data_IF_417894323679
#
_entry.id   IF_417894323679
#
_cell.length_a   1.000
_cell.length_b   1.000
_cell.length_c   1.000
_cell.angle_alpha   90.00
_cell.angle_beta   90.00
_cell.angle_gamma   90.00
#
_symmetry.space_group_name_H-M   'P 1'
#
loop_
_entity.id
_entity.type
_entity.pdbx_description
1 polymer ?
#
# COMPACT_ATOMS: atom_id res chain seq x y z
N UNK A 1 18.37 31.36 -62.55
CA UNK A 1 17.68 31.55 -61.44
C UNK A 1 16.03 30.37 -60.53
N UNK A 2 16.20 29.68 -61.82
CA UNK A 2 15.09 28.37 -61.60
C UNK A 2 15.84 27.31 -60.57
N UNK A 3 17.37 26.97 -60.53
CA UNK A 3 17.48 25.75 -60.20
C UNK A 3 18.40 26.12 -58.64
N UNK A 4 18.47 27.42 -58.12
CA UNK A 4 18.65 27.59 -56.54
C UNK A 4 17.71 27.65 -55.72
N UNK A 5 16.31 27.95 -56.37
CA UNK A 5 15.48 27.34 -55.37
C UNK A 5 15.09 26.17 -54.56
N UNK A 6 15.53 25.37 -56.07
CA UNK A 6 15.30 23.85 -55.51
C UNK A 6 16.04 23.64 -54.59
N UNK A 7 17.38 23.93 -54.85
CA UNK A 7 18.36 23.08 -53.63
C UNK A 7 18.27 23.91 -52.76
N UNK A 8 17.74 24.91 -52.02
CA UNK A 8 16.95 25.91 -50.58
C UNK A 8 15.78 24.98 -50.46
N UNK A 9 14.95 24.37 -51.13
CA UNK A 9 13.99 23.51 -50.40
C UNK A 9 14.64 22.08 -49.63
N UNK A 10 15.03 21.92 -50.46
CA UNK A 10 16.27 20.13 -49.90
C UNK A 10 16.88 20.16 -48.57
N UNK A 11 17.24 21.67 -47.73
CA UNK A 11 17.95 21.86 -46.81
C UNK A 11 16.97 21.83 -45.74
N UNK A 12 15.85 22.25 -46.00
CA UNK A 12 14.66 22.56 -44.78
C UNK A 12 13.49 20.97 -44.82
N UNK A 13 13.80 19.79 -45.23
CA UNK A 13 13.13 18.63 -45.10
C UNK A 13 14.17 18.16 -44.09
N UNK A 14 14.88 18.21 -43.61
CA UNK A 14 16.37 17.20 -42.64
C UNK A 14 16.15 17.47 -41.28
N UNK A 15 14.86 18.26 -40.68
CA UNK A 15 14.95 18.62 -39.68
C UNK A 15 14.60 16.83 -38.61
N UNK A 16 15.41 15.84 -38.69
CA UNK A 16 14.68 14.51 -38.03
C UNK A 16 14.89 15.00 -36.55
N UNK A 17 13.65 14.94 -35.78
CA UNK A 17 13.68 15.27 -34.18
C UNK A 17 14.45 14.02 -34.17
N UNK A 18 15.77 14.01 -33.21
CA UNK A 18 16.41 13.14 -32.46
C UNK A 18 15.63 12.98 -31.37
N UNK A 19 14.77 12.11 -30.72
CA UNK A 19 14.37 12.11 -29.61
C UNK A 19 15.14 11.44 -28.58
N UNK A 20 15.81 12.34 -27.81
CA UNK A 20 16.79 12.15 -26.81
C UNK A 20 16.27 11.01 -25.90
N UNK A 21 16.53 9.97 -26.13
CA UNK A 21 16.23 8.55 -24.86
C UNK A 21 16.87 9.30 -23.76
N UNK A 22 15.76 9.99 -22.87
CA UNK A 22 16.34 10.05 -21.22
C UNK A 22 16.66 8.83 -20.83
N UNK A 23 17.63 8.33 -20.74
CA UNK A 23 18.24 7.76 -20.01
C UNK A 23 18.31 8.22 -18.55
N UNK A 24 17.38 8.18 -17.47
CA UNK A 24 17.41 8.14 -16.37
C UNK A 24 19.00 7.53 -15.50
N UNK A 25 20.00 8.43 -15.66
CA UNK A 25 20.69 7.86 -14.69
C UNK A 25 20.66 7.21 -12.93
N UNK A 26 20.93 6.82 -12.99
CA UNK A 26 20.94 5.80 -11.80
C UNK A 26 21.25 7.17 -10.83
N UNK A 27 20.94 7.27 -9.76
CA UNK A 27 21.42 7.77 -8.70
C UNK A 27 22.38 7.53 -7.78
N UNK A 28 23.64 8.17 -7.25
CA UNK A 28 24.71 7.82 -6.50
C UNK A 28 24.44 8.03 -4.95
N UNK A 29 24.86 6.88 -4.14
CA UNK A 29 24.47 6.88 -2.55
C UNK A 29 25.99 6.83 -2.44
N UNK A 30 26.61 7.79 -1.30
CA UNK A 30 27.62 7.35 -1.33
C UNK A 30 27.38 6.89 0.65
N UNK A 31 28.60 6.13 0.74
CA UNK A 31 28.74 5.21 2.35
C UNK A 31 30.19 4.71 2.68
N UNK A 32 30.33 5.17 3.97
CA UNK A 32 31.73 4.62 4.34
C UNK A 32 31.50 3.71 5.63
N UNK A 33 33.09 3.22 6.10
CA UNK A 33 32.60 2.22 7.11
C UNK A 33 32.83 2.67 8.66
N UNK A 34 32.48 3.68 8.91
CA UNK A 34 32.82 4.25 10.21
C UNK A 34 31.11 5.22 10.40
N UNK A 35 30.24 5.81 9.40
CA UNK A 35 28.81 5.94 9.35
C UNK A 35 27.73 5.14 8.93
N UNK A 36 26.83 5.07 9.42
CA UNK A 36 26.06 4.62 9.08
C UNK A 36 24.92 5.45 8.11
N UNK A 37 24.34 5.13 6.59
CA UNK A 37 23.53 6.13 5.78
C UNK A 37 22.37 5.37 6.03
N UNK A 38 21.27 6.06 6.35
CA UNK A 38 20.00 5.67 5.93
C UNK A 38 19.19 5.95 5.02
N UNK A 39 18.19 5.34 4.32
CA UNK A 39 17.33 5.18 3.10
C UNK A 39 15.88 4.66 3.82
N UNK A 40 15.52 5.90 3.65
CA UNK A 40 13.97 5.65 3.89
C UNK A 40 13.24 5.59 2.73
N UNK A 41 12.24 4.84 2.72
CA UNK A 41 11.43 4.40 1.18
C UNK A 41 9.71 4.52 1.78
N UNK A 42 9.25 4.86 0.49
CA UNK A 42 7.69 5.24 0.62
C UNK A 42 7.03 4.07 1.29
N UNK A 43 7.17 2.91 1.40
CA UNK A 43 6.94 1.55 1.48
C UNK A 43 8.13 0.63 2.26
N UNK A 44 7.12 -0.09 3.24
CA UNK A 44 8.42 -1.63 3.96
C UNK A 44 9.24 -2.20 3.64
N UNK A 45 10.33 -1.95 3.36
CA UNK A 45 11.65 -2.72 2.72
C UNK A 45 11.10 -4.48 2.81
N UNK A 46 10.77 -5.08 1.78
CA UNK A 46 10.74 -6.82 1.37
C UNK A 46 12.27 -7.28 1.47
N UNK A 47 12.90 -6.23 0.19
CA UNK A 47 14.35 -7.04 -0.37
C UNK A 47 15.12 -5.59 -0.18
N UNK A 48 15.78 -6.50 -0.04
CA UNK A 48 17.39 -5.30 -0.46
C UNK A 48 18.72 -6.01 -0.76
N UNK A 49 19.13 -5.86 -1.94
CA UNK A 49 20.56 -6.58 -2.33
C UNK A 49 21.34 -5.61 -2.79
N UNK A 50 22.74 -6.13 -2.33
CA UNK A 50 24.09 -5.29 -2.93
C UNK A 50 24.70 -5.85 -3.82
N UNK A 51 25.44 -5.71 -4.86
CA UNK A 51 26.39 -6.22 -5.96
C UNK A 51 27.66 -5.97 -5.35
N UNK A 52 27.97 -6.31 -4.00
CA UNK A 52 29.42 -6.63 -4.18
C UNK A 52 29.45 -6.62 -2.25
N UNK A 53 30.48 -7.26 -2.12
CA UNK A 53 30.78 -7.71 -0.35
C UNK A 53 31.41 -6.60 0.62
N UNK A 54 31.12 -5.26 -0.56
CA UNK A 54 32.13 -4.09 -0.13
C UNK A 54 30.99 -2.95 0.46
N UNK A 55 29.99 -3.69 0.54
CA UNK A 55 28.80 -2.84 0.92
C UNK A 55 27.48 -3.71 1.55
N UNK A 56 27.28 -2.97 2.89
CA UNK A 56 26.43 -3.86 4.20
C UNK A 56 25.28 -3.39 3.95
N UNK A 57 23.74 -3.47 2.97
CA UNK A 57 22.72 -3.04 3.59
C UNK A 57 21.94 -3.56 4.18
N UNK A 58 21.64 -3.06 5.68
CA UNK A 58 20.63 -4.23 7.01
C UNK A 58 19.34 -3.16 7.04
N UNK A 59 18.11 -3.94 6.98
CA UNK A 59 16.92 -3.77 7.21
C UNK A 59 16.17 -4.89 8.33
N UNK A 60 15.31 -4.21 9.68
CA UNK A 60 14.70 -5.53 10.12
C UNK A 60 13.74 -6.33 9.09
N UNK A 61 13.96 -7.85 9.07
CA UNK A 61 13.15 -8.59 8.24
C UNK A 61 12.02 -9.33 9.11
N UNK A 62 12.12 -9.22 10.25
CA UNK A 62 11.03 -9.73 11.12
C UNK A 62 9.80 -8.52 11.55
N UNK A 63 10.35 -7.52 11.38
CA UNK A 63 9.07 -6.21 11.48
C UNK A 63 9.04 -5.60 9.98
N UNK A 64 8.03 -5.13 9.50
CA UNK A 64 7.65 -4.05 8.91
C UNK A 64 8.83 -2.71 9.02
N UNK A 65 9.91 -2.25 8.03
CA UNK A 65 10.17 -1.53 8.20
C UNK A 65 10.76 -0.68 6.87
N UNK A 66 10.61 1.12 7.37
CA UNK A 66 10.63 1.45 5.97
C UNK A 66 12.29 2.37 5.52
N UNK A 67 12.97 1.63 6.57
CA UNK A 67 14.41 2.40 6.04
C UNK A 67 14.90 1.51 6.16
N UNK A 68 16.53 1.02 5.64
CA UNK A 68 17.56 0.13 6.17
C UNK A 68 18.79 1.32 6.58
N UNK A 69 20.15 0.53 6.63
CA UNK A 69 21.08 1.25 6.92
C UNK A 69 22.16 0.73 5.79
N UNK A 70 22.87 1.70 5.19
CA UNK A 70 24.83 1.25 4.67
C UNK A 70 25.52 1.69 5.00
N UNK A 71 26.37 0.59 4.48
CA UNK A 71 28.07 0.65 5.29
C UNK A 71 28.88 0.19 3.94
N UNK A 72 30.21 0.98 3.95
CA UNK A 72 30.97 0.43 2.91
C UNK A 72 32.02 0.21 3.31
N UNK A 73 32.70 -0.19 2.78
CA UNK A 73 34.59 -0.43 2.64
C UNK A 73 34.96 0.08 1.80
N UNK A 74 36.40 0.77 1.56
CA UNK A 74 37.07 1.10 0.19
C UNK A 74 37.09 -0.05 -0.68
N UNK A 75 36.19 0.23 -1.71
CA UNK A 75 36.46 -0.85 -3.09
C UNK A 75 36.06 -0.16 -4.30
N UNK A 76 35.30 -0.71 -5.23
CA UNK A 76 34.77 -0.55 -6.14
C UNK A 76 32.94 -0.33 -6.02
N UNK A 77 32.79 0.94 -7.01
CA UNK A 77 31.82 0.96 -7.25
C UNK A 77 30.71 -0.32 -7.58
N UNK A 78 29.72 -0.52 -6.54
CA UNK A 78 28.55 -1.30 -7.19
C UNK A 78 27.01 -0.47 -7.30
N UNK A 79 26.13 -1.38 -6.67
CA UNK A 79 24.81 -1.44 -6.69
C UNK A 79 23.86 -1.56 -5.79
N UNK A 80 23.02 -1.36 -5.30
CA UNK A 80 22.08 -1.30 -4.48
C UNK A 80 20.40 -1.84 -4.90
N UNK A 81 19.84 -3.09 -4.97
CA UNK A 81 18.65 -2.68 -5.81
C UNK A 81 17.54 -3.14 -3.97
N UNK A 82 16.54 -2.46 -4.08
CA UNK A 82 15.41 -2.40 -2.81
C UNK A 82 14.06 -2.50 -3.42
N UNK A 83 13.61 -3.44 -3.09
CA UNK A 83 12.31 -4.25 -3.12
C UNK A 83 11.24 -3.99 -2.25
N UNK A 84 10.25 -3.06 -2.37
CA UNK A 84 9.20 -2.62 -1.25
C UNK A 84 8.25 -3.82 -1.22
N UNK A 85 7.78 -3.75 -0.19
CA UNK A 85 6.47 -4.81 -0.02
C UNK A 85 5.22 -4.58 -0.59
N UNK A 86 4.88 -3.12 -1.53
CA UNK A 86 4.05 -3.10 -2.40
C UNK A 86 4.64 -3.24 -4.10
N UNK A 87 5.85 -3.39 -3.74
CA UNK A 87 6.34 -4.42 -4.98
C UNK A 87 6.98 -3.36 -5.68
N UNK A 88 7.05 -2.25 -5.19
CA UNK A 88 7.99 -1.04 -6.53
C UNK A 88 9.46 -1.25 -6.25
N UNK A 89 10.55 -1.31 -7.00
CA UNK A 89 11.89 -1.38 -7.00
C UNK A 89 12.64 -0.11 -7.22
N UNK A 90 13.33 -0.19 -6.39
CA UNK A 90 14.58 1.26 -5.71
C UNK A 90 16.05 0.68 -6.58
N UNK A 91 16.48 1.49 -7.51
CA UNK A 91 17.83 0.71 -7.81
C UNK A 91 18.87 2.28 -7.51
N UNK A 92 20.35 1.87 -7.10
CA UNK A 92 21.23 2.89 -7.14
C UNK A 92 22.49 2.61 -7.12
N UNK A 93 23.33 3.38 -7.54
CA UNK A 93 24.81 3.14 -7.77
C UNK A 93 24.88 3.12 -6.11
N UNK A 94 26.29 2.08 -5.30
CA UNK A 94 27.21 2.47 -4.29
C UNK A 94 28.67 2.95 -5.08
N UNK A 95 28.51 3.60 -3.80
CA UNK A 95 30.13 4.36 -4.04
C UNK A 95 30.69 4.84 -3.10
N UNK A 96 31.99 4.33 -2.16
CA UNK A 96 32.66 4.43 -1.59
C UNK A 96 33.58 5.86 -1.39
N UNK A 97 33.17 6.89 -0.07
CA UNK A 97 33.39 8.07 -0.12
C UNK A 97 33.91 8.09 1.85
N UNK A 98 34.97 8.55 1.85
CA UNK A 98 35.92 9.23 3.29
C UNK A 98 34.52 10.10 4.33
N UNK A 99 34.25 11.04 3.61
CA UNK A 99 33.58 11.98 3.63
C UNK A 99 32.38 12.45 3.24
N UNK A 100 31.56 11.86 4.02
CA UNK A 100 30.17 12.04 3.86
C UNK A 100 29.54 13.25 4.33
N UNK A 101 28.41 14.11 2.84
CA UNK A 101 27.89 15.31 3.04
C UNK A 101 26.48 14.89 3.65
N UNK A 102 26.20 13.65 3.33
CA UNK A 102 24.76 13.55 3.70
C UNK A 102 24.34 12.05 4.43
N UNK A 103 24.26 11.69 5.52
CA UNK A 103 23.60 10.65 5.91
C UNK A 103 21.89 10.26 6.30
N UNK A 104 21.17 10.78 5.56
CA UNK A 104 19.82 10.40 5.28
C UNK A 104 18.91 10.60 4.19
N UNK A 105 18.80 9.78 2.95
CA UNK A 105 17.89 9.59 2.18
C UNK A 105 16.95 9.34 2.13
N UNK A 106 15.49 10.60 1.74
CA UNK A 106 14.13 10.11 1.81
C UNK A 106 13.54 10.02 -0.06
N UNK A 107 13.33 8.64 0.31
CA UNK A 107 13.39 8.17 -1.27
C UNK A 107 11.76 8.37 -1.68
N UNK A 108 11.24 9.43 -2.60
CA UNK A 108 9.81 9.62 -2.64
C UNK A 108 9.62 8.27 -3.73
N UNK A 109 8.28 7.81 -3.83
CA UNK A 109 8.01 7.21 -5.25
C UNK A 109 8.25 7.31 -6.48
N UNK A 110 8.54 8.44 -6.99
CA UNK A 110 8.73 8.50 -8.10
C UNK A 110 10.15 8.44 -9.02
N UNK A 111 10.91 7.79 -7.65
CA UNK A 111 12.42 7.29 -8.03
C UNK A 111 12.50 5.66 -8.43
N UNK A 112 11.10 5.07 -8.03
CA UNK A 112 10.87 3.64 -8.34
C UNK A 112 11.30 3.42 -9.78
N UNK A 113 12.01 2.85 -10.47
CA UNK A 113 12.63 2.04 -11.34
C UNK A 113 11.49 1.05 -12.13
N UNK A 114 10.29 0.96 -11.42
CA UNK A 114 9.14 -0.27 -12.08
C UNK A 114 8.80 -0.74 -10.68
N UNK A 115 8.21 -2.16 -11.08
CA UNK A 115 7.49 -3.35 -10.09
C UNK A 115 7.92 -4.01 -10.36
N UNK A 116 8.23 -5.37 -9.34
CA UNK A 116 8.44 -7.05 -9.51
C UNK A 116 7.53 -6.99 -10.29
N UNK A 117 6.31 -7.19 -10.08
CA UNK A 117 5.22 -7.96 -11.62
C UNK A 117 5.21 -6.68 -12.44
N UNK A 118 5.57 -6.91 -13.61
CA UNK A 118 5.49 -6.16 -14.90
C UNK A 118 4.66 -6.14 -15.09
N UNK A 119 3.39 -4.97 -14.80
CA UNK A 119 2.31 -4.89 -15.52
C UNK A 119 2.11 -4.80 -16.85
N UNK A 120 2.09 -6.03 -18.37
CA UNK A 120 1.93 -5.82 -19.27
C UNK A 120 1.27 -4.24 -19.25
N UNK A 121 2.37 -3.50 -19.86
CA UNK A 121 1.40 -2.08 -19.56
C UNK A 121 1.73 -2.27 -21.48
N UNK A 122 0.76 -2.55 -22.30
CA UNK A 122 0.25 -2.06 -24.06
C UNK A 122 0.31 -0.85 -23.24
N UNK A 123 1.35 0.11 -24.50
CA UNK A 123 1.74 1.13 -24.90
C UNK A 123 0.31 2.07 -24.74
N UNK A 124 0.29 3.05 -23.49
CA UNK A 124 -0.85 3.60 -23.28
C UNK A 124 -0.13 4.74 -23.13
N UNK A 125 -0.38 5.89 -23.74
CA UNK A 125 0.20 7.14 -22.75
C UNK A 125 -0.08 7.64 -21.10
N UNK A 126 1.02 7.94 -20.28
CA UNK A 126 1.28 8.40 -19.37
C UNK A 126 -0.18 9.44 -18.91
N UNK A 127 -0.80 10.11 -19.40
CA UNK A 127 -1.78 10.57 -18.96
C UNK A 127 -2.76 9.50 -18.75
N UNK A 128 -3.25 8.56 -19.69
CA UNK A 128 -4.38 7.99 -19.24
C UNK A 128 -4.11 6.64 -18.22
N UNK A 129 -2.96 6.88 -17.28
CA UNK A 129 -2.52 5.98 -16.48
C UNK A 129 -3.14 6.48 -15.01
N UNK A 130 -2.40 8.26 -15.37
CA UNK A 130 -3.17 9.01 -14.00
C UNK A 130 -4.52 9.03 -14.33
N UNK A 131 -5.01 9.32 -14.96
CA UNK A 131 -6.87 9.38 -15.14
C UNK A 131 -7.51 7.99 -14.73
N UNK A 132 -6.93 6.54 -14.84
CA UNK A 132 -7.54 5.47 -14.36
C UNK A 132 -7.38 5.24 -12.79
N UNK A 133 -5.84 5.71 -12.28
CA UNK A 133 -6.64 6.08 -10.82
C UNK A 133 -7.25 6.79 -10.20
N UNK A 134 -6.96 8.34 -10.70
CA UNK A 134 -8.12 9.22 -10.40
C UNK A 134 -9.53 8.58 -10.68
N UNK A 135 -9.95 7.92 -11.77
CA UNK A 135 -10.96 7.19 -12.06
C UNK A 135 -11.88 6.40 -11.18
N UNK A 136 -10.75 5.05 -10.57
CA UNK A 136 -10.77 4.35 -9.54
C UNK A 136 -10.86 5.32 -8.52
N UNK A 137 -10.75 6.08 -7.49
CA UNK A 137 -10.64 6.64 -6.21
C UNK A 137 -11.75 7.25 -6.49
N UNK A 138 -12.22 8.17 -7.50
CA UNK A 138 -13.97 8.69 -7.76
C UNK A 138 -14.48 7.97 -7.77
N UNK A 139 -14.53 6.51 -8.41
CA UNK A 139 -14.89 5.49 -8.19
C UNK A 139 -15.60 5.03 -7.20
N UNK A 140 -14.45 4.78 -5.80
CA UNK A 140 -14.54 4.17 -4.96
C UNK A 140 -15.57 5.47 -3.90
N UNK A 141 -14.99 6.63 -3.88
CA UNK A 141 -15.88 7.48 -2.78
C UNK A 141 -16.99 7.56 -3.53
N UNK A 142 -17.54 7.79 -4.84
CA UNK A 142 -18.98 7.65 -4.66
C UNK A 142 -20.04 6.52 -4.58
N UNK A 143 -18.93 5.56 -4.73
CA UNK A 143 -19.91 3.81 -4.41
C UNK A 143 -20.10 4.00 -3.03
N UNK A 144 -18.94 4.11 -2.48
CA UNK A 144 -18.62 4.10 -0.80
C UNK A 144 -20.17 4.83 -0.29
N UNK A 145 -19.70 6.45 -0.85
CA UNK A 145 -21.22 7.48 -0.30
C UNK A 145 -22.13 6.69 -0.39
N UNK A 146 -22.54 6.12 -2.07
CA UNK A 146 -23.80 5.75 -2.08
C UNK A 146 -24.48 4.24 -1.27
N UNK A 147 -22.89 3.46 -0.38
CA UNK A 147 -23.63 2.53 -0.04
C UNK A 147 -23.92 2.79 1.47
N UNK A 148 -23.32 3.70 2.04
CA UNK A 148 -23.39 4.92 3.30
C UNK A 148 -24.41 4.90 3.22
N UNK A 149 -25.22 5.62 2.37
CA UNK A 149 -27.04 5.91 2.07
C UNK A 149 -28.29 4.65 2.26
N UNK A 150 -27.54 3.70 1.56
CA UNK A 150 -28.72 3.02 1.19
C UNK A 150 -29.22 2.07 2.57
N UNK A 151 -30.15 1.25 2.61
CA UNK A 151 -30.66 0.15 3.71
C UNK A 151 -29.92 -0.39 3.89
N UNK A 152 -29.53 -1.26 5.28
CA UNK A 152 -28.49 -1.89 5.09
C UNK A 152 -29.16 -3.18 5.69
N UNK A 153 -28.37 -4.47 4.96
CA UNK A 153 -29.06 -5.74 4.99
C UNK A 153 -28.71 -6.38 6.12
N UNK A 154 -27.70 -6.60 6.58
CA UNK A 154 -26.80 -7.04 7.69
C UNK A 154 -27.27 -6.91 9.41
N UNK A 155 -27.95 -7.01 10.26
CA UNK A 155 -28.31 -6.55 11.52
C UNK A 155 -27.88 -7.54 12.22
N UNK A 156 -28.03 -8.38 12.29
CA UNK A 156 -26.69 -9.56 13.39
C UNK A 156 -25.34 -9.97 14.08
N UNK A 157 -24.81 -9.04 12.87
CA UNK A 157 -23.30 -9.19 13.00
C UNK A 157 -22.82 -7.99 14.15
N UNK A 158 -22.87 -8.13 15.50
CA UNK A 158 -22.34 -7.25 15.83
C UNK A 158 -21.55 -7.63 17.22
N UNK A 159 -20.69 -7.13 17.77
CA UNK A 159 -19.98 -7.22 19.56
C UNK A 159 -20.23 -5.84 20.27
N UNK A 160 -20.00 -6.08 21.30
CA UNK A 160 -19.90 -4.77 21.64
C UNK A 160 -19.08 -5.27 23.34
N UNK A 161 -18.22 -4.55 23.50
CA UNK A 161 -17.54 -4.09 24.60
C UNK A 161 -17.13 -3.32 25.47
N UNK A 162 -17.30 -2.69 26.55
CA UNK A 162 -17.13 -1.66 27.85
C UNK A 162 -17.73 -0.20 27.01
N UNK A 163 -18.67 -0.24 26.67
CA UNK A 163 -19.96 0.41 25.70
C UNK A 163 -19.84 0.72 24.09
N UNK A 164 -18.39 0.34 23.80
CA UNK A 164 -18.31 0.61 22.03
C UNK A 164 -18.96 -0.85 20.98
N UNK A 165 -19.61 -0.66 20.25
CA UNK A 165 -20.52 -1.38 19.32
C UNK A 165 -19.88 -1.60 18.10
N UNK A 166 -19.12 -2.30 17.77
CA UNK A 166 -18.76 -2.76 16.40
C UNK A 166 -20.03 -3.52 15.69
N UNK A 167 -20.13 -3.06 14.19
CA UNK A 167 -21.08 -3.82 13.43
C UNK A 167 -20.58 -3.91 12.38
N UNK A 168 -21.09 -5.01 11.55
CA UNK A 168 -21.15 -5.34 9.77
C UNK A 168 -22.45 -4.88 9.62
N UNK A 169 -22.35 -3.92 8.78
CA UNK A 169 -23.83 -3.70 8.30
C UNK A 169 -24.61 -4.06 6.81
N UNK A 170 -23.29 -4.43 6.22
CA UNK A 170 -23.60 -4.92 4.80
C UNK A 170 -22.21 -5.60 4.02
N UNK A 171 -22.31 -6.51 3.21
CA UNK A 171 -20.93 -6.61 2.55
C UNK A 171 -21.49 -6.73 1.10
N UNK A 172 -20.52 -6.05 0.47
CA UNK A 172 -21.61 -5.91 -1.32
C UNK A 172 -20.34 -6.12 -2.11
N UNK A 173 -20.57 -7.27 -3.36
CA UNK A 173 -20.13 -7.02 -4.45
C UNK A 173 -20.01 -6.14 -5.75
N UNK A 174 -18.83 -5.72 -6.34
CA UNK A 174 -18.93 -5.16 -7.41
C UNK A 174 -17.66 -4.77 -7.84
N UNK A 175 -17.90 -5.21 -9.08
CA UNK A 175 -16.65 -4.89 -10.02
C UNK A 175 -14.80 -5.79 -9.29
N UNK A 176 -14.99 -7.00 -9.21
CA UNK A 176 -14.00 -7.66 -8.33
C UNK A 176 -13.80 -7.38 -7.02
N UNK A 177 -14.41 -7.05 -6.15
CA UNK A 177 -14.38 -6.52 -5.05
C UNK A 177 -15.83 -6.49 -3.89
N UNK A 178 -15.11 -6.49 -2.56
CA UNK A 178 -16.22 -7.32 -1.81
C UNK A 178 -16.12 -5.46 -0.82
N UNK A 179 -16.75 -4.50 -0.56
CA UNK A 179 -17.34 -3.25 0.09
C UNK A 179 -17.78 -4.02 1.48
N UNK A 180 -17.35 -3.80 2.42
CA UNK A 180 -17.58 -4.18 3.72
C UNK A 180 -17.92 -2.73 4.62
N UNK A 181 -19.34 -2.87 4.70
CA UNK A 181 -19.72 -1.39 5.70
C UNK A 181 -19.90 -1.55 7.35
N UNK A 182 -19.41 -0.50 7.51
CA UNK A 182 -19.06 -0.76 8.61
C UNK A 182 -19.25 -0.07 9.77
N UNK A 183 -20.11 -0.32 11.21
CA UNK A 183 -20.48 0.66 11.87
C UNK A 183 -19.67 0.99 13.31
N UNK A 184 -19.62 2.07 14.20
CA UNK A 184 -18.70 2.28 15.12
C UNK A 184 -19.40 2.93 15.69
N UNK A 185 -20.15 2.65 17.03
CA UNK A 185 -21.00 3.29 17.70
C UNK A 185 -20.70 3.15 19.09
N UNK A 186 -20.46 4.32 19.99
CA UNK A 186 -19.68 4.05 21.85
C UNK A 186 -20.89 4.84 22.24
N UNK A 187 -21.47 3.75 23.18
CA UNK A 187 -22.37 4.18 24.10
C UNK A 187 -21.77 4.59 25.66
N UNK A 188 -20.26 4.81 25.54
CA UNK A 188 -19.76 5.37 26.87
C UNK A 188 -19.85 6.69 26.75
N UNK A 189 -19.39 7.06 27.91
CA UNK A 189 -18.98 8.86 28.27
C UNK A 189 -17.46 8.84 28.26
N UNK A 190 -16.88 8.27 27.39
CA UNK A 190 -15.82 8.24 26.91
C UNK A 190 -15.51 8.61 25.73
N UNK A 191 -14.61 9.81 25.21
CA UNK A 191 -14.36 9.20 23.38
C UNK A 191 -13.55 7.84 23.70
N UNK A 192 -13.97 7.33 22.06
CA UNK A 192 -12.79 6.30 21.72
C UNK A 192 -11.86 6.79 20.14
N UNK A 193 -11.07 6.65 20.45
CA UNK A 193 -10.05 7.43 19.59
C UNK A 193 -9.42 5.86 19.01
N UNK A 194 -9.85 5.84 17.66
CA UNK A 194 -9.83 5.03 16.84
C UNK A 194 -8.07 4.59 16.63
N UNK A 195 -7.57 3.57 16.97
CA UNK A 195 -5.82 3.36 16.33
C UNK A 195 -5.94 2.96 14.71
N UNK A 196 -6.73 1.35 14.67
CA UNK A 196 -6.69 0.93 13.42
C UNK A 196 -8.11 -0.06 13.54
N UNK A 197 -8.48 -0.41 12.18
CA UNK A 197 -9.07 -1.48 12.09
C UNK A 197 -8.72 -2.53 11.27
N UNK A 198 -8.26 -3.65 11.71
CA UNK A 198 -7.49 -4.72 10.73
C UNK A 198 -8.76 -5.76 9.87
N UNK A 199 -8.82 -6.45 8.93
CA UNK A 199 -9.92 -7.24 8.45
C UNK A 199 -8.87 -9.01 8.34
N UNK A 200 -8.83 -9.88 8.66
CA UNK A 200 -8.12 -10.91 8.69
C UNK A 200 -8.71 -12.35 8.41
N UNK A 201 -8.56 -13.17 7.38
CA UNK A 201 -8.97 -14.34 7.72
C UNK A 201 -8.20 -15.07 8.52
N UNK A 202 -9.09 -15.86 9.16
CA UNK A 202 -8.72 -16.97 10.65
C UNK A 202 -9.69 -18.35 10.08
N UNK A 203 -8.56 -19.51 10.39
CA UNK A 203 -9.05 -20.86 10.78
C UNK A 203 -10.20 -20.51 11.93
N UNK A 204 -11.13 -21.83 11.71
CA UNK A 204 -12.32 -21.84 12.91
C UNK A 204 -11.42 -22.98 13.81
N UNK A 205 -11.22 -23.10 15.35
CA UNK A 205 -10.75 -23.76 16.02
C UNK A 205 -12.07 -24.66 15.98
N UNK A 206 -11.34 -26.01 15.43
CA UNK A 206 -11.97 -27.09 15.37
C UNK A 206 -11.26 -28.31 16.09
N UNK A 207 -11.61 -28.73 17.29
CA UNK A 207 -10.48 -29.45 18.64
C UNK A 207 -9.54 -28.57 19.15
N UNK A 208 -9.03 -29.56 20.12
CA UNK A 208 -7.94 -29.41 21.35
C UNK A 208 -6.66 -28.94 20.72
N UNK A 209 -6.40 -29.49 19.43
CA UNK A 209 -4.88 -28.89 19.08
C UNK A 209 -4.70 -28.20 17.65
N UNK A 210 -5.63 -27.88 17.03
CA UNK A 210 -5.57 -26.95 15.90
C UNK A 210 -4.77 -25.61 15.98
N UNK A 211 -3.82 -25.43 14.99
CA UNK A 211 -3.13 -24.18 14.91
C UNK A 211 -3.84 -22.99 14.33
N UNK A 212 -4.65 -21.51 15.13
CA UNK A 212 -4.69 -21.05 14.40
C UNK A 212 -4.00 -20.10 13.44
N UNK A 213 -4.19 -19.91 12.24
CA UNK A 213 -3.35 -19.22 11.11
C UNK A 213 -4.58 -18.16 10.63
N UNK A 214 -3.93 -17.47 10.90
CA UNK A 214 -4.38 -15.40 10.34
C UNK A 214 -3.12 -15.01 9.27
N UNK A 215 -4.59 -14.91 8.51
CA UNK A 215 -4.23 -14.13 6.86
C UNK A 215 -4.76 -12.61 7.41
N UNK A 216 -4.09 -11.19 7.04
CA UNK A 216 -4.57 -10.00 7.05
C UNK A 216 -4.57 -9.98 5.44
N UNK A 217 -6.20 -8.97 5.38
CA UNK A 217 -6.37 -8.94 4.05
C UNK A 217 -5.87 -7.10 4.18
N UNK A 218 -5.42 -6.70 2.91
CA UNK A 218 -5.21 -5.31 3.09
C UNK A 218 -6.40 -4.44 1.75
N UNK A 219 -6.94 -3.80 2.64
CA UNK A 219 -8.10 -2.55 2.17
C UNK A 219 -7.10 -2.23 0.55
N UNK A 220 -7.63 -2.39 -0.70
CA UNK A 220 -7.69 -1.46 -1.75
C UNK A 220 -7.91 -0.16 -1.50
N UNK A 221 -9.21 0.26 -0.37
CA UNK A 221 -9.55 1.40 -0.07
C UNK A 221 -10.05 1.73 0.92
N UNK A 222 -10.29 2.93 1.81
CA UNK A 222 -10.54 3.17 3.02
C UNK A 222 -11.48 4.15 3.00
N UNK A 223 -13.18 4.28 2.92
CA UNK A 223 -14.05 6.00 2.83
C UNK A 223 -14.55 6.29 4.23
N UNK A 224 -14.60 7.10 4.60
CA UNK A 224 -14.91 7.84 5.71
C UNK A 224 -14.33 6.93 7.13
N UNK A 225 -13.07 6.77 7.24
CA UNK A 225 -12.60 5.85 8.83
C UNK A 225 -12.01 6.94 9.79
N UNK A 226 -13.37 7.07 10.69
CA UNK A 226 -13.13 8.27 11.93
C UNK A 226 -11.64 8.21 12.50
N UNK A 227 -11.00 9.14 13.19
CA UNK A 227 -9.75 8.69 14.14
C UNK A 227 -10.92 9.17 15.69
N UNK A 228 -11.60 9.48 15.85
CA UNK A 228 -12.57 9.32 16.83
C UNK A 228 -13.61 9.56 16.87
N UNK A 229 -14.54 8.79 17.91
CA UNK A 229 -15.88 8.30 17.59
C UNK A 229 -16.38 8.96 19.24
N UNK A 230 -17.18 9.83 19.30
CA UNK A 230 -17.27 10.28 20.34
C UNK A 230 -18.10 10.19 21.43
N UNK A 231 -18.80 10.54 22.86
CA UNK A 231 -20.08 10.02 23.34
C UNK A 231 -21.56 9.80 22.56
N UNK A 232 -22.12 9.19 22.84
CA UNK A 232 -23.46 8.52 21.81
C UNK A 232 -23.24 8.57 20.15
N UNK A 233 -22.19 8.76 20.08
CA UNK A 233 -21.93 8.89 18.21
C UNK A 233 -21.75 7.85 17.20
N UNK A 234 -22.47 7.77 16.33
CA UNK A 234 -22.27 6.85 15.39
C UNK A 234 -21.59 7.17 14.06
N UNK A 235 -20.51 6.35 13.69
CA UNK A 235 -19.80 6.61 12.88
C UNK A 235 -20.16 5.28 11.73
N UNK A 236 -19.79 5.83 10.12
CA UNK A 236 -19.99 4.60 9.35
C UNK A 236 -19.07 4.52 8.46
N UNK A 237 -18.60 3.83 8.26
CA UNK A 237 -17.24 4.04 7.03
C UNK A 237 -16.93 1.85 6.43
N UNK A 238 -16.27 2.30 5.08
CA UNK A 238 -16.88 1.40 4.69
C UNK A 238 -15.10 0.91 3.72
N UNK A 239 -14.87 -0.32 3.71
CA UNK A 239 -13.10 -1.13 3.72
C UNK A 239 -13.62 -1.82 2.52
N UNK A 240 -12.80 -1.41 0.93
CA UNK A 240 -12.73 -2.20 -0.04
C UNK A 240 -11.96 -2.99 -0.14
N UNK A 241 -11.80 -4.33 -0.30
CA UNK A 241 -11.18 -5.81 -0.29
C UNK A 241 -11.28 -6.11 -1.83
N UNK A 242 -10.17 -6.69 -2.68
CA UNK A 242 -10.26 -7.97 -3.37
C UNK A 242 -10.79 -8.85 -2.73
N UNK A 243 -11.90 -9.12 -4.13
CA UNK A 243 -12.57 -10.37 -4.37
C UNK A 243 -11.62 -11.51 -3.70
N UNK A 244 -12.83 -11.97 -2.81
CA UNK A 244 -11.95 -13.43 -2.04
C UNK A 244 -13.27 -14.30 -1.78
N UNK A 245 -12.96 -15.73 -1.79
CA UNK A 245 -14.23 -16.43 -0.56
C UNK A 245 -13.28 -17.33 -0.25
N UNK A 246 -14.37 -17.95 1.29
CA UNK A 246 -13.81 -19.27 2.19
C UNK A 246 -14.49 -20.03 2.38
N UNK A 247 -13.28 -21.02 2.72
CA UNK A 247 -13.56 -22.66 3.01
C UNK A 247 -14.98 -22.73 4.50
N UNK A 248 -15.51 -23.59 4.72
CA UNK A 248 -16.35 -23.80 5.59
C UNK A 248 -15.86 -23.64 6.65
N UNK A 249 -14.27 -24.03 6.95
CA UNK A 249 -13.60 -24.22 8.54
C UNK A 249 -12.72 -22.72 8.37
N UNK A 250 -12.87 -21.49 7.16
CA UNK A 250 -12.75 -20.11 7.80
C UNK A 250 -13.71 -18.98 8.11
N UNK A 251 -13.04 -17.64 8.19
CA UNK A 251 -13.74 -16.75 8.92
C UNK A 251 -13.76 -15.87 8.76
N UNK A 252 -14.01 -14.76 8.41
CA UNK A 252 -13.39 -13.40 8.59
C UNK A 252 -13.35 -12.59 9.98
N UNK A 253 -12.82 -12.08 10.50
CA UNK A 253 -12.47 -11.05 11.71
C UNK A 253 -11.97 -9.87 11.37
N UNK A 254 -12.89 -9.13 11.86
CA UNK A 254 -12.22 -7.54 11.95
C UNK A 254 -12.28 -7.35 13.67
N UNK A 255 -10.58 -6.68 13.75
CA UNK A 255 -10.03 -6.06 15.07
C UNK A 255 -10.21 -4.05 15.03
N UNK A 256 -11.02 -3.81 15.78
CA UNK A 256 -11.16 -2.62 16.18
C UNK A 256 -9.87 -2.38 17.50
N UNK A 257 -9.16 -1.89 17.06
CA UNK A 257 -8.36 -1.32 18.22
C UNK A 257 -8.14 0.26 18.85
N UNK A 258 -8.17 0.46 20.02
CA UNK A 258 -8.07 1.92 20.64
C UNK A 258 -7.10 2.14 20.73
N UNK A 259 -6.93 3.62 20.41
CA UNK A 259 -5.18 4.17 20.60
C UNK A 259 -5.33 4.65 22.45
N UNK A 260 -4.19 4.53 22.33
CA UNK A 260 -3.96 4.62 24.22
C UNK A 260 -4.88 4.00 25.36
N UNK A 261 -5.64 3.21 24.54
CA UNK A 261 -6.61 2.28 25.42
C UNK A 261 -7.37 0.51 25.14
N UNK A 262 -7.86 -0.02 26.33
CA UNK A 262 -7.80 -1.28 26.12
C UNK A 262 -9.53 -1.69 25.89
N UNK A 263 -10.24 -0.73 25.46
CA UNK A 263 -11.45 -0.99 24.73
C UNK A 263 -11.27 -2.15 23.28
N UNK A 264 -10.62 -2.67 23.29
CA UNK A 264 -10.43 -3.38 22.29
C UNK A 264 -11.08 -4.40 21.51
N UNK A 265 -12.05 -4.42 20.12
CA UNK A 265 -12.95 -5.52 20.34
C UNK A 265 -12.60 -6.27 19.08
N UNK A 266 -13.65 -7.58 19.20
CA UNK A 266 -13.21 -8.43 17.48
C UNK A 266 -14.24 -8.99 17.02
N UNK A 267 -14.29 -8.54 16.03
CA UNK A 267 -16.32 -9.28 15.11
C UNK A 267 -15.68 -10.22 14.45
N UNK A 268 -16.46 -11.20 14.61
CA UNK A 268 -16.09 -12.52 13.85
C UNK A 268 -17.32 -12.86 12.83
N UNK A 269 -17.03 -12.53 11.45
CA UNK A 269 -17.88 -12.70 10.63
C UNK A 269 -17.93 -14.34 9.53
N UNK A 270 -19.07 -15.16 9.71
CA UNK A 270 -18.98 -16.41 9.24
C UNK A 270 -18.92 -16.16 7.23
N UNK A 271 -18.52 -17.34 6.68
CA UNK A 271 -17.52 -17.55 5.59
C UNK A 271 -19.09 -17.26 4.33
N UNK A 272 -20.28 -17.94 5.01
CA UNK A 272 -21.85 -17.35 4.63
C UNK A 272 -21.87 -15.91 3.80
N UNK A 273 -21.24 -15.40 4.83
CA UNK A 273 -21.79 -13.66 4.09
C UNK A 273 -20.56 -13.12 3.34
N UNK A 274 -19.27 -13.86 2.75
CA UNK A 274 -18.36 -13.36 2.17
C UNK A 274 -18.62 -14.11 0.95
N UNK A 275 -19.23 -15.19 0.96
CA UNK A 275 -19.43 -15.77 -0.04
C UNK A 275 -21.08 -15.48 -0.80
N UNK A 276 -21.69 -15.26 -0.54
CA UNK A 276 -23.17 -15.36 -0.65
C UNK A 276 -23.43 -13.13 -0.20
N UNK A 277 -22.22 -11.93 -0.82
CA UNK A 277 -22.57 -10.78 -0.76
C UNK A 277 -23.99 -10.05 -1.38
N UNK A 278 -24.47 -9.06 -1.10
CA UNK A 278 -25.27 -8.72 -1.64
C UNK A 278 -24.96 -7.52 -2.54
#
# INVERSE_FOLDING_TARGET
MKNSILLMGLFLAGSFHMEAQNHTSLDTIFANDQKNVALFFPAPIRQGIVGSSDFVFTYNREKEQYFGLLQAKPGKASNLLVINTNGSIFSYILSYRDQLEKLNYFVPQTESIGYEQPKFTERSDSSKVANLFTDKTFYYERFCSYLLTRKQRIGSIQNRKDGIMLSLENIVFDKEELYFVIKIENKSSLDYDLNFLNISVQTRKQGRKKSIQRISQAPNFRYNVPTKVTEKEIKRMVYVLPKFSLGNDKMVVLELNERNGERNLKLKVSNRYINNPN
#
